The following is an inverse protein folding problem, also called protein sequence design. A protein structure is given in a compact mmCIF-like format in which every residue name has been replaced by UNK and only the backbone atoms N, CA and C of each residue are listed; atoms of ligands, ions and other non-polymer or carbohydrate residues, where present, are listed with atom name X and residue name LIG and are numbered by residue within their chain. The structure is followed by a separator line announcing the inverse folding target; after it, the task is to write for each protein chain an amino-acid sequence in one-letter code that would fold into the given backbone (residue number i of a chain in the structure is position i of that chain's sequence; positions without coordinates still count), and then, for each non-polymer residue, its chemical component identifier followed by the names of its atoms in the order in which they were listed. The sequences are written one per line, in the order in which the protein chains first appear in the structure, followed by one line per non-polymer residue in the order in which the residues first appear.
data_IF_203844033206
#
_entry.id   IF_203844033206
#
_cell.length_a   1.000
_cell.length_b   1.000
_cell.length_c   1.000
_cell.angle_alpha   90.00
_cell.angle_beta   90.00
_cell.angle_gamma   90.00
#
_symmetry.space_group_name_H-M   'P 1'
#
loop_
_entity.id
_entity.type
_entity.pdbx_description
1 polymer ?
#
# COMPACT_ATOMS: atom_id res chain seq x y z
N UNK A 1 -33.54 37.23 -5.34
CA UNK A 1 -32.59 36.75 -5.50
C UNK A 1 -31.73 35.92 -4.67
N UNK A 2 -31.82 34.77 -4.13
CA UNK A 2 -32.36 34.14 -2.71
C UNK A 2 -30.56 33.66 -2.83
N UNK A 3 -29.98 34.64 -1.20
CA UNK A 3 -28.79 34.04 -0.75
C UNK A 3 -28.50 32.74 -0.08
N UNK A 4 -28.02 32.25 -1.36
CA UNK A 4 -27.60 30.77 -0.81
C UNK A 4 -26.64 30.41 0.73
N UNK A 5 -27.63 30.73 1.45
CA UNK A 5 -26.90 30.05 2.87
C UNK A 5 -25.87 29.10 3.23
N UNK A 6 -24.57 29.04 2.84
CA UNK A 6 -23.26 28.46 2.76
C UNK A 6 -23.28 28.12 4.41
N UNK A 7 -23.96 26.84 5.04
CA UNK A 7 -23.86 26.54 6.20
C UNK A 7 -23.51 25.43 6.61
N UNK A 8 -21.95 25.70 7.00
CA UNK A 8 -21.41 24.86 7.68
C UNK A 8 -20.03 24.33 7.02
N UNK A 9 -19.21 25.42 6.84
CA UNK A 9 -17.51 25.14 6.62
C UNK A 9 -16.74 24.58 7.76
N UNK A 10 -16.59 23.24 7.68
CA UNK A 10 -15.46 22.21 8.45
C UNK A 10 -15.30 21.24 7.65
N UNK A 11 -14.95 21.81 5.87
CA UNK A 11 -14.07 21.20 4.99
C UNK A 11 -12.97 20.95 5.65
N UNK A 12 -12.63 19.52 6.25
CA UNK A 12 -10.97 19.58 5.96
C UNK A 12 -10.14 19.58 4.99
N UNK A 13 -9.17 20.80 4.68
CA UNK A 13 -8.87 20.85 3.46
C UNK A 13 -8.18 19.57 2.85
N UNK A 14 -7.97 18.84 3.32
CA UNK A 14 -7.73 17.04 3.26
C UNK A 14 -8.66 16.35 2.57
N UNK A 15 -9.05 16.05 1.55
CA UNK A 15 -9.95 15.27 0.76
C UNK A 15 -9.41 13.56 0.58
N UNK A 16 -10.13 12.98 1.19
CA UNK A 16 -9.63 11.59 0.61
C UNK A 16 -9.95 10.49 -0.49
N UNK A 17 -8.74 10.46 -1.22
CA UNK A 17 -8.97 9.68 -2.86
C UNK A 17 -9.44 8.54 -1.61
N UNK A 18 -10.92 7.85 -2.55
CA UNK A 18 -11.55 6.53 -2.21
C UNK A 18 -10.61 5.09 -2.08
N UNK A 19 -9.69 5.35 -3.61
CA UNK A 19 -8.23 4.53 -4.00
C UNK A 19 -7.32 4.59 -2.65
N UNK A 20 -6.93 5.40 -2.35
CA UNK A 20 -5.93 5.43 -1.69
C UNK A 20 -5.11 4.64 -0.66
N UNK A 21 -6.10 3.91 -0.23
CA UNK A 21 -5.97 2.66 0.74
C UNK A 21 -5.73 1.83 0.21
N UNK A 22 -5.95 0.87 -1.23
CA UNK A 22 -5.82 0.14 -2.35
C UNK A 22 -4.70 0.60 -2.58
N UNK A 23 -3.91 1.83 -3.06
CA UNK A 23 -2.48 2.25 -3.43
C UNK A 23 -1.81 2.30 -2.63
N UNK A 24 -2.18 2.44 -1.57
CA UNK A 24 -1.08 1.80 -0.07
C UNK A 24 -0.41 0.61 -0.05
N UNK A 25 -1.32 -0.27 0.16
CA UNK A 25 -1.90 -1.36 0.25
C UNK A 25 -0.81 -2.09 -0.77
N UNK A 26 -0.90 -1.83 -1.81
CA UNK A 26 -0.32 -2.49 -3.31
C UNK A 26 1.47 -2.20 -2.95
N UNK A 27 1.37 -0.74 -2.22
CA UNK A 27 2.86 -0.10 -2.36
C UNK A 27 3.42 -1.06 -1.56
N UNK A 28 3.21 -1.72 -0.21
CA UNK A 28 2.96 -2.19 0.69
C UNK A 28 3.73 -3.36 0.08
N UNK A 29 2.54 -4.20 -0.47
CA UNK A 29 2.59 -6.05 -0.84
C UNK A 29 4.04 -5.93 -2.08
N UNK A 30 4.25 -4.77 -2.75
CA UNK A 30 5.14 -4.53 -4.16
C UNK A 30 7.06 -4.46 -2.98
N UNK A 31 6.78 -3.96 -1.90
CA UNK A 31 7.96 -3.36 -1.20
C UNK A 31 8.11 -4.87 -0.27
N UNK A 32 7.14 -5.90 0.37
CA UNK A 32 7.55 -6.93 1.31
C UNK A 32 8.11 -8.13 0.03
N UNK A 33 7.13 -7.67 -1.04
CA UNK A 33 7.72 -9.06 -2.44
C UNK A 33 8.98 -8.61 -3.10
N UNK A 34 9.26 -7.31 -2.91
CA UNK A 34 10.92 -6.96 -3.23
C UNK A 34 11.94 -7.31 -2.32
N UNK A 35 11.89 -7.48 -1.22
CA UNK A 35 12.22 -7.62 0.19
C UNK A 35 12.59 -9.08 0.17
N UNK A 36 11.71 -9.98 -0.17
CA UNK A 36 11.60 -11.65 0.14
C UNK A 36 12.76 -11.69 -1.32
N UNK A 37 12.27 -11.07 -2.50
CA UNK A 37 13.21 -11.76 -3.88
C UNK A 37 14.64 -11.03 -3.38
N UNK A 38 14.64 -10.29 -2.91
CA UNK A 38 16.43 -9.97 -2.71
C UNK A 38 16.64 -10.65 -1.68
N UNK A 39 16.02 -11.26 -0.51
CA UNK A 39 16.74 -11.87 0.58
C UNK A 39 16.99 -13.46 -0.44
N UNK A 40 15.51 -13.75 -0.82
CA UNK A 40 15.93 -15.07 -1.77
C UNK A 40 17.30 -15.04 -2.66
N UNK A 41 17.30 -14.01 -3.57
CA UNK A 41 18.63 -13.72 -4.40
C UNK A 41 19.88 -14.40 -3.51
N UNK A 42 20.23 -13.43 -2.94
CA UNK A 42 21.06 -13.49 -1.73
C UNK A 42 21.41 -14.77 -0.87
N UNK A 43 20.63 -15.93 -0.69
CA UNK A 43 20.72 -16.81 -0.36
C UNK A 43 21.23 -17.80 -1.51
N UNK A 44 20.50 -17.76 -2.24
CA UNK A 44 20.85 -18.73 -3.48
C UNK A 44 22.29 -18.49 -4.11
N UNK A 45 23.24 -17.33 -3.96
CA UNK A 45 23.62 -17.00 -4.24
C UNK A 45 24.95 -16.63 -3.26
N UNK A 46 24.88 -17.45 -2.16
CA UNK A 46 25.75 -17.11 -0.79
C UNK A 46 26.05 -16.01 -0.26
N UNK A 47 25.40 -14.73 -0.49
CA UNK A 47 25.24 -13.68 0.06
C UNK A 47 27.23 -12.96 -0.51
N UNK A 48 27.06 -12.78 -2.03
CA UNK A 48 27.68 -12.10 -2.70
C UNK A 48 28.06 -10.38 -2.20
N UNK A 49 29.57 -9.74 -1.80
CA UNK A 49 29.64 -8.92 -1.61
C UNK A 49 29.68 -7.98 -2.81
N UNK A 50 28.07 -6.83 -2.66
CA UNK A 50 28.16 -6.10 -4.10
C UNK A 50 28.77 -5.35 -3.90
N UNK A 51 29.89 -4.69 -3.88
CA UNK A 51 30.65 -3.38 -3.74
C UNK A 51 32.22 -4.21 -2.91
N UNK A 52 33.28 -3.57 -3.91
CA UNK A 52 34.60 -3.87 -3.66
C UNK A 52 34.94 -3.64 -2.30
N UNK A 53 35.89 -4.07 -1.56
CA UNK A 53 36.91 -4.00 -0.36
C UNK A 53 37.26 -2.41 0.30
N UNK A 54 36.33 -1.74 -0.43
CA UNK A 54 36.43 -0.43 -0.04
C UNK A 54 35.28 0.61 -0.14
N UNK A 55 34.80 0.08 -1.25
CA UNK A 55 32.93 1.26 -2.09
C UNK A 55 31.86 0.23 -1.94
N UNK A 56 31.41 0.05 -0.90
CA UNK A 56 29.94 -0.37 -0.43
C UNK A 56 28.64 0.35 -1.02
N UNK A 57 28.59 -0.13 -2.41
CA UNK A 57 27.35 1.01 -3.39
C UNK A 57 26.16 0.15 -2.13
N UNK A 58 25.50 0.62 -1.65
CA UNK A 58 24.15 0.53 -0.91
C UNK A 58 22.93 0.72 -1.33
N UNK A 59 22.60 -0.80 -1.54
CA UNK A 59 21.16 -0.65 -2.64
C UNK A 59 20.12 -0.15 -2.21
N UNK A 60 20.27 1.11 -0.48
CA UNK A 60 19.33 1.69 -0.10
C UNK A 60 19.24 3.33 -1.08
N UNK A 61 21.02 3.28 -1.39
CA UNK A 61 21.09 4.60 -2.61
C UNK A 61 20.26 4.19 -3.48
N UNK A 62 20.09 2.96 -4.48
CA UNK A 62 19.35 3.24 -5.55
C UNK A 62 17.62 2.84 -5.07
N UNK A 63 17.55 2.27 -3.65
CA UNK A 63 16.04 2.21 -3.42
C UNK A 63 15.86 4.01 -3.18
N UNK A 64 16.39 4.66 -2.68
CA UNK A 64 16.18 6.25 -2.03
C UNK A 64 15.97 6.60 -3.69
N UNK A 65 16.70 6.40 -4.10
CA UNK A 65 16.80 7.32 -6.28
C UNK A 65 15.39 6.36 -6.73
N UNK A 66 15.12 5.80 -6.72
CA UNK A 66 13.96 4.86 -7.37
C UNK A 66 12.47 5.44 -6.59
N UNK A 67 12.78 5.52 -4.95
CA UNK A 67 11.57 6.00 -4.71
C UNK A 67 11.40 7.87 -4.69
N UNK A 68 12.30 8.47 -4.95
CA UNK A 68 12.62 9.92 -5.69
C UNK A 68 12.04 9.76 -7.08
N UNK A 69 12.55 8.95 -7.94
CA UNK A 69 11.76 8.64 -9.12
C UNK A 69 10.58 8.22 -9.48
N UNK A 70 9.81 7.49 -8.88
CA UNK A 70 8.43 7.38 -8.23
C UNK A 70 7.63 8.94 -7.86
N UNK A 71 8.26 9.55 -7.07
CA UNK A 71 7.63 10.69 -6.67
C UNK A 71 7.67 11.88 -8.11
N UNK A 72 8.72 11.83 -8.50
CA UNK A 72 9.07 12.60 -10.07
C UNK A 72 7.78 12.51 -10.96
N UNK A 73 7.34 11.16 -11.31
CA UNK A 73 6.23 10.43 -11.73
C UNK A 73 4.98 11.01 -11.37
N UNK A 74 4.83 10.86 -10.14
CA UNK A 74 3.62 11.28 -9.29
C UNK A 74 3.29 13.03 -9.11
N UNK A 75 4.32 13.82 -9.43
CA UNK A 75 4.52 15.36 -9.44
C UNK A 75 4.20 15.78 -10.84
N UNK A 76 4.84 15.00 -11.67
CA UNK A 76 4.57 15.54 -13.35
C UNK A 76 3.52 14.86 -13.92
N UNK A 77 3.10 13.75 -13.69
CA UNK A 77 1.68 13.23 -14.78
C UNK A 77 0.72 12.97 -14.18
N UNK A 78 -0.59 13.76 -14.27
CA UNK A 78 -2.04 13.62 -14.01
C UNK A 78 -2.59 12.21 -14.25
N UNK A 79 -3.66 11.30 -13.36
CA UNK A 79 -3.90 10.22 -13.75
C UNK A 79 -3.61 9.44 -13.25
N UNK A 80 -4.58 8.37 -13.43
CA UNK A 80 -3.99 7.03 -12.64
C UNK A 80 -3.00 6.22 -12.86
N UNK A 81 -2.09 6.01 -13.95
CA UNK A 81 -0.96 5.34 -14.44
C UNK A 81 -0.24 5.84 -14.12
N UNK A 82 0.43 7.12 -13.80
CA UNK A 82 1.37 7.77 -12.91
C UNK A 82 1.23 7.04 -11.04
N UNK A 83 0.16 7.17 -10.78
CA UNK A 83 0.00 6.23 -9.59
C UNK A 83 0.19 5.21 -9.32
N UNK A 84 -0.21 4.23 -10.40
CA UNK A 84 -0.11 2.47 -10.61
C UNK A 84 1.62 2.26 -10.69
N UNK A 85 2.84 3.36 -11.34
CA UNK A 85 4.01 3.66 -11.46
C UNK A 85 4.62 3.93 -9.89
N UNK A 86 4.30 4.75 -10.02
CA UNK A 86 4.63 4.93 -8.40
C UNK A 86 4.18 4.25 -7.25
N UNK A 87 2.93 3.20 -7.37
CA UNK A 87 3.22 2.48 -6.36
C UNK A 87 4.14 1.22 -6.61
N UNK A 88 4.44 0.75 -7.45
CA UNK A 88 5.61 -0.08 -8.20
C UNK A 88 7.05 0.18 -7.73
N UNK A 89 7.33 1.49 -8.83
CA UNK A 89 8.50 2.08 -8.59
C UNK A 89 8.81 2.34 -6.97
N UNK A 90 7.67 3.03 -6.41
CA UNK A 90 8.10 3.45 -4.79
C UNK A 90 8.28 2.55 -3.94
N UNK A 91 7.11 1.02 -4.18
CA UNK A 91 7.23 0.06 -3.28
C UNK A 91 8.73 -0.73 -3.61
N UNK A 92 9.22 -0.88 -4.70
CA UNK A 92 10.74 -1.44 -5.31
C UNK A 92 11.49 -0.51 -4.56
N UNK A 93 11.36 0.61 -4.42
CA UNK A 93 12.39 1.41 -3.71
C UNK A 93 12.81 1.34 -2.38
N UNK A 94 11.07 1.37 -1.81
CA UNK A 94 11.28 1.08 -0.78
C UNK A 94 11.78 -0.12 0.29
N UNK A 95 11.19 -0.68 -0.19
CA UNK A 95 11.88 -2.19 -0.34
C UNK A 95 13.50 -2.60 -0.53
N UNK A 96 13.95 -2.29 -1.46
CA UNK A 96 15.27 -2.10 -1.33
C UNK A 96 16.13 -1.01 -0.19
N UNK A 97 15.62 -0.14 0.16
CA UNK A 97 15.39 0.77 1.17
C UNK A 97 15.55 -0.13 2.35
N UNK A 98 14.50 -0.27 3.20
CA UNK A 98 14.36 -1.66 3.94
C UNK A 98 15.22 -2.84 4.17
N UNK A 99 15.07 -3.36 3.12
CA UNK A 99 16.36 -4.91 3.33
C UNK A 99 17.67 -4.40 3.70
N UNK A 100 18.06 -3.00 3.00
CA UNK A 100 19.10 -2.63 3.47
C UNK A 100 19.98 -2.19 5.08
N UNK A 101 18.49 -1.63 6.06
CA UNK A 101 18.46 -0.85 7.27
C UNK A 101 19.21 -2.40 8.40
N UNK A 102 19.11 -3.12 7.99
CA UNK A 102 19.58 -4.00 8.65
C UNK A 102 21.22 -4.01 8.74
N UNK A 103 22.26 -3.53 7.99
CA UNK A 103 23.19 -3.26 7.69
C UNK A 103 23.91 -1.58 8.69
N UNK A 104 22.69 -0.99 8.42
CA UNK A 104 23.38 0.51 9.22
C UNK A 104 22.52 0.38 10.74
N UNK A 105 22.22 -0.91 10.99
CA UNK A 105 21.69 -0.49 12.46
C UNK A 105 22.64 -1.15 13.77
N UNK A 106 23.97 -1.72 12.68
CA UNK A 106 25.01 -2.07 13.84
C UNK A 106 26.15 -1.12 13.50
N UNK A 107 26.99 -1.37 14.23
CA UNK A 107 28.62 -0.83 14.23
C UNK A 107 29.49 -1.47 13.51
N UNK A 108 28.79 -2.79 13.02
CA UNK A 108 29.93 -4.22 12.74
C UNK A 108 29.35 -4.14 11.04
N UNK A 109 27.88 -3.12 10.77
CA UNK A 109 26.96 -3.76 9.56
C UNK A 109 26.91 -5.06 9.26
N UNK A 110 26.23 -5.93 10.12
CA UNK A 110 26.09 -7.09 10.55
C UNK A 110 24.00 -7.35 9.82
N UNK A 111 24.18 -7.81 8.45
CA UNK A 111 23.07 -7.89 7.90
C UNK A 111 21.86 -8.54 8.69
N UNK A 112 22.41 -10.04 9.99
CA UNK A 112 21.57 -10.64 10.43
C UNK A 112 20.96 -10.09 12.16
N UNK A 113 21.66 -8.91 11.96
CA UNK A 113 20.98 -8.25 13.36
C UNK A 113 19.46 -8.13 13.90
N UNK A 114 19.20 -9.34 14.84
CA UNK A 114 18.42 -10.04 15.06
C UNK A 114 17.12 -8.63 15.50
N UNK A 115 17.05 -7.52 15.82
CA UNK A 115 16.62 -6.50 15.85
C UNK A 115 16.22 -5.61 14.49
N UNK A 116 16.70 -5.49 13.69
CA UNK A 116 17.19 -5.26 12.16
C UNK A 116 15.13 -5.76 11.28
N UNK A 117 14.99 -6.87 11.30
CA UNK A 117 14.53 -7.92 10.95
C UNK A 117 13.18 -7.17 11.87
N UNK A 118 13.00 -7.20 13.13
CA UNK A 118 11.82 -6.29 14.09
C UNK A 118 11.48 -4.48 13.35
N UNK A 119 12.39 -4.07 12.70
CA UNK A 119 11.71 -2.27 12.74
C UNK A 119 11.11 -2.56 11.17
N UNK A 120 12.05 -3.47 10.14
CA UNK A 120 11.07 -3.38 8.61
C UNK A 120 9.54 -4.05 8.98
N UNK A 121 9.61 -4.91 9.90
CA UNK A 121 7.98 -5.61 10.37
C UNK A 121 7.07 -4.19 11.04
N UNK A 122 7.74 -3.98 11.99
CA UNK A 122 7.26 -2.95 12.69
C UNK A 122 6.72 -1.37 12.14
N UNK A 123 8.04 -1.01 10.92
CA UNK A 123 7.61 -0.11 9.66
C UNK A 123 6.30 -0.09 9.06
N UNK A 124 6.18 -1.97 8.31
CA UNK A 124 5.99 -2.24 7.41
C UNK A 124 3.89 -2.10 8.11
N UNK A 125 3.81 -2.90 9.27
CA UNK A 125 3.31 -2.81 10.05
C UNK A 125 2.33 -1.36 10.59
N UNK A 126 2.81 -0.44 11.24
CA UNK A 126 2.61 1.12 10.99
C UNK A 126 2.09 1.41 9.90
N UNK A 127 2.66 1.53 8.53
CA UNK A 127 2.22 1.53 7.61
C UNK A 127 0.74 1.37 7.27
N UNK A 128 0.49 0.06 7.61
CA UNK A 128 -0.82 -0.50 7.35
C UNK A 128 -2.00 -0.28 8.39
N UNK A 129 -1.35 0.05 9.64
CA UNK A 129 -2.50 0.51 10.79
C UNK A 129 -2.79 2.23 10.69
N UNK A 130 -1.98 2.96 9.96
CA UNK A 130 -1.60 4.09 9.99
C UNK A 130 -2.49 4.77 8.67
N UNK A 131 -2.93 3.62 7.38
CA UNK A 131 -3.82 3.35 6.32
C UNK A 131 -4.89 2.89 6.83
N UNK A 132 -4.92 2.45 7.97
CA UNK A 132 -6.28 2.09 8.09
C UNK A 132 -7.16 3.08 9.16
N UNK A 133 -5.94 3.98 9.98
CA UNK A 133 -6.70 4.66 10.62
C UNK A 133 -7.23 5.72 10.02
N UNK A 134 -6.47 6.22 8.80
CA UNK A 134 -6.78 7.58 7.92
C UNK A 134 -8.30 6.94 7.19
N UNK A 135 -8.30 5.69 6.66
CA UNK A 135 -8.84 5.17 5.90
C UNK A 135 -10.53 4.91 6.53
N UNK A 136 -10.62 4.04 7.89
CA UNK A 136 -11.86 3.62 8.32
C UNK A 136 -12.04 4.08 9.81
N UNK A 137 -11.34 5.01 9.77
CA UNK A 137 -12.30 5.64 11.42
C UNK A 137 -13.28 6.97 11.30
N UNK A 138 -13.43 7.53 9.79
CA UNK A 138 -14.62 8.37 9.52
C UNK A 138 -15.53 8.24 8.58
N UNK A 139 -16.86 8.18 8.55
CA UNK A 139 -17.72 8.00 7.61
C UNK A 139 -17.43 9.37 6.01
N UNK A 140 -17.29 8.55 5.16
CA UNK A 140 -16.78 9.42 3.80
C UNK A 140 -17.96 10.37 3.66
N UNK A 141 -17.69 12.06 3.71
CA UNK A 141 -18.39 13.08 3.22
C UNK A 141 -19.20 13.07 2.06
N UNK A 142 -20.17 13.97 2.00
CA UNK A 142 -20.81 13.97 0.56
C UNK A 142 -20.36 15.12 -0.08
N UNK A 143 -18.76 16.08 0.18
CA UNK A 143 -17.98 16.39 -0.44
C UNK A 143 -16.59 15.62 -0.90
N UNK A 144 -16.39 14.39 -0.16
CA UNK A 144 -15.10 13.21 -0.48
C UNK A 144 -16.00 12.48 -1.60
N UNK A 145 -17.48 12.62 -1.33
CA UNK A 145 -17.91 11.40 -2.84
C UNK A 145 -18.40 12.42 -4.16
N UNK A 146 -18.23 13.92 -3.92
CA UNK A 146 -18.83 14.77 -4.87
C UNK A 146 -17.63 14.64 -6.00
N UNK A 147 -16.32 14.29 -4.52
CA UNK A 147 -14.84 14.88 -5.65
C UNK A 147 -14.56 13.98 -6.05
N UNK A 148 -14.43 12.65 -5.56
CA UNK A 148 -14.14 11.57 -5.89
C UNK A 148 -14.74 11.01 -7.31
N UNK A 149 -16.01 11.11 -7.43
CA UNK A 149 -16.53 11.44 -8.52
C UNK A 149 -16.23 12.19 -9.72
N UNK A 150 -15.80 13.46 -9.27
CA UNK A 150 -15.48 14.16 -10.06
C UNK A 150 -13.91 13.95 -10.81
N UNK A 151 -13.25 13.42 -9.95
CA UNK A 151 -11.38 12.77 -9.92
C UNK A 151 -12.01 11.87 -11.14
N UNK A 152 -12.69 11.05 -10.78
CA UNK A 152 -12.68 9.71 -11.17
C UNK A 152 -13.60 9.98 -13.07
N UNK A 153 -14.36 11.22 -13.45
CA UNK A 153 -14.42 11.84 -14.77
C UNK A 153 -13.71 12.47 -15.42
N UNK A 154 -12.44 12.85 -14.21
CA UNK A 154 -11.46 13.45 -15.13
C UNK A 154 -10.24 12.30 -15.76
N UNK A 155 -10.08 11.60 -15.20
CA UNK A 155 -9.77 9.86 -15.51
C UNK A 155 -10.22 9.64 -16.69
N UNK A 156 -11.39 9.32 -16.76
CA UNK A 156 -12.53 9.05 -17.52
C UNK A 156 -12.20 9.63 -19.24
N UNK A 157 -12.36 11.13 -19.09
CA UNK A 157 -11.84 12.00 -20.17
C UNK A 157 -10.58 11.36 -20.91
N UNK A 158 -9.79 11.24 -19.85
CA UNK A 158 -8.41 10.87 -20.53
C UNK A 158 -8.28 9.48 -20.90
N UNK A 159 -8.56 8.64 -20.49
CA UNK A 159 -8.44 7.00 -20.77
C UNK A 159 -9.94 6.06 -21.16
N UNK A 160 -10.90 6.63 -20.92
CA UNK A 160 -12.38 5.75 -20.80
C UNK A 160 -12.23 5.67 -19.27
N UNK A 161 -13.78 5.33 -19.51
CA UNK A 161 -14.35 4.06 -17.83
C UNK A 161 -14.30 3.27 -18.30
N UNK A 162 -14.18 2.24 -17.19
CA UNK A 162 -14.76 0.80 -16.91
C UNK A 162 -16.23 0.53 -16.18
N UNK A 163 -17.11 -0.22 -16.73
CA UNK A 163 -18.26 -0.23 -16.08
C UNK A 163 -18.13 -0.43 -14.29
N UNK A 164 -17.20 -1.16 -13.99
CA UNK A 164 -16.80 -0.54 -13.33
C UNK A 164 -16.56 0.84 -12.04
N UNK A 165 -15.85 1.22 -12.78
CA UNK A 165 -15.29 2.54 -12.56
C UNK A 165 -17.02 3.81 -12.50
N UNK A 166 -17.40 3.53 -13.88
CA UNK A 166 -18.48 4.50 -13.89
C UNK A 166 -19.60 3.72 -12.99
N UNK A 167 -19.77 3.15 -12.75
CA UNK A 167 -20.76 2.14 -11.65
C UNK A 167 -20.28 2.73 -9.93
N UNK A 168 -19.28 2.86 -10.01
CA UNK A 168 -18.91 3.68 -8.51
C UNK A 168 -18.65 4.95 -8.40
N UNK A 169 -18.28 5.82 -9.86
CA UNK A 169 -18.65 7.27 -9.70
C UNK A 169 -19.99 8.21 -9.51
N UNK A 170 -21.47 6.69 -10.61
CA UNK A 170 -22.14 7.16 -9.91
C UNK A 170 -22.85 6.49 -8.56
N UNK A 171 -22.71 5.75 -7.90
CA UNK A 171 -23.06 5.60 -6.88
C UNK A 171 -22.68 6.70 -5.46
N UNK A 172 -21.76 7.17 -6.12
CA UNK A 172 -20.60 8.15 -5.18
C UNK A 172 -21.71 9.44 -5.19
N UNK A 173 -21.99 10.08 -6.54
CA UNK A 173 -22.90 10.76 -7.03
C UNK A 173 -24.24 10.95 -6.07
N UNK A 174 -24.67 9.58 -6.55
CA UNK A 174 -26.05 9.46 -5.64
C UNK A 174 -25.81 9.41 -4.09
N UNK A 175 -24.71 9.11 -3.21
CA UNK A 175 -24.26 9.02 -1.93
C UNK A 175 -24.22 10.70 -1.77
N UNK A 176 -23.33 11.82 -2.45
CA UNK A 176 -23.52 13.28 -2.36
C UNK A 176 -24.65 13.56 -2.05
N UNK A 177 -25.29 13.38 -3.02
CA UNK A 177 -26.66 13.87 -3.10
C UNK A 177 -27.56 13.78 -1.67
N UNK A 178 -27.68 12.20 -1.30
CA UNK A 178 -27.87 12.16 0.16
C UNK A 178 -27.57 12.50 1.46
N UNK A 179 -26.28 13.10 0.95
CA UNK A 179 -25.72 13.33 1.85
C UNK A 179 -25.74 14.87 1.84
N UNK A 180 -26.50 15.81 1.19
CA UNK A 180 -26.98 17.21 1.13
C UNK A 180 -25.31 17.93 -0.10
N UNK A 181 -24.81 17.73 -0.59
CA UNK A 181 -23.89 17.66 -1.49
C UNK A 181 -24.97 18.62 -2.39
N UNK A 182 -24.34 19.82 -3.69
CA UNK A 182 -25.05 20.47 -4.40
C UNK A 182 -25.49 19.69 -5.39
N UNK A 183 -26.94 19.83 -5.94
CA UNK A 183 -27.09 18.78 -6.91
C UNK A 183 -27.13 19.41 -8.67
N UNK A 184 -26.28 20.97 -8.04
CA UNK A 184 -26.22 21.65 -9.77
C UNK A 184 -24.98 21.19 -9.74
N UNK A 185 -23.71 20.94 -8.75
CA UNK A 185 -22.52 20.61 -9.00
C UNK A 185 -22.49 18.90 -9.43
N UNK A 186 -23.36 18.32 -8.90
CA UNK A 186 -23.72 16.84 -8.51
C UNK A 186 -23.87 16.70 -10.60
N UNK A 187 -25.09 17.43 -10.98
CA UNK A 187 -25.64 17.45 -12.10
C UNK A 187 -24.55 17.65 -13.42
N UNK A 188 -23.47 18.65 -13.13
CA UNK A 188 -22.63 18.94 -14.06
C UNK A 188 -21.34 17.40 -14.06
N UNK A 189 -21.18 16.66 -13.34
CA UNK A 189 -19.85 16.21 -12.70
C UNK A 189 -20.84 14.59 -13.33
N UNK A 190 -22.16 14.22 -13.62
CA UNK A 190 -22.79 13.25 -14.08
C UNK A 190 -22.82 13.46 -15.80
N UNK A 191 -23.03 14.87 -16.17
CA UNK A 191 -22.86 14.89 -17.39
C UNK A 191 -21.25 14.36 -18.21
N UNK A 192 -20.43 15.24 -17.22
CA UNK A 192 -18.50 14.71 -17.59
C UNK A 192 -19.07 13.42 -17.68
N UNK A 193 -19.04 12.50 -16.82
CA UNK A 193 -18.89 11.21 -16.93
C UNK A 193 -19.69 10.67 -17.73
N UNK A 194 -20.91 11.29 -18.35
CA UNK A 194 -22.07 10.58 -19.32
C UNK A 194 -21.15 10.71 -20.81
N UNK A 195 -20.33 11.85 -21.06
CA UNK A 195 -19.13 11.85 -22.09
C UNK A 195 -18.05 11.42 -22.11
N UNK A 196 -17.62 10.63 -21.02
CA UNK A 196 -16.60 10.10 -21.27
C UNK A 196 -16.88 8.31 -22.43
N UNK A 197 -15.90 7.76 -22.59
CA UNK A 197 -16.19 6.74 -23.77
C UNK A 197 -16.13 5.47 -22.96
N UNK A 198 -16.21 4.42 -23.45
CA UNK A 198 -16.49 3.25 -22.64
C UNK A 198 -14.96 2.44 -22.72
N UNK A 199 -14.28 1.68 -21.66
CA UNK A 199 -12.73 1.32 -21.72
C UNK A 199 -13.42 -0.19 -21.58
N UNK A 200 -13.14 -1.38 -22.57
CA UNK A 200 -13.00 -2.51 -21.94
C UNK A 200 -11.81 -2.69 -21.03
N UNK A 201 -12.76 -3.65 -19.86
CA UNK A 201 -11.39 -4.07 -18.49
C UNK A 201 -10.85 -5.36 -19.44
N UNK A 202 -9.58 -5.31 -19.90
CA UNK A 202 -8.92 -6.66 -20.05
C UNK A 202 -8.24 -6.92 -18.86
N UNK A 203 -8.15 -6.12 -18.07
CA UNK A 203 -7.32 -6.41 -17.08
C UNK A 203 -7.96 -6.73 -15.68
N UNK A 204 -9.04 -6.30 -15.78
CA UNK A 204 -9.65 -6.89 -14.20
C UNK A 204 -10.43 -8.36 -15.13
N UNK A 205 -10.50 -9.06 -16.39
CA UNK A 205 -10.34 -10.21 -16.56
C UNK A 205 -9.45 -11.15 -16.35
N UNK A 206 -8.27 -10.63 -16.30
CA UNK A 206 -6.66 -10.99 -15.64
C UNK A 206 -6.71 -11.25 -14.45
N UNK A 207 -6.97 -10.51 -13.59
CA UNK A 207 -7.34 -10.30 -11.88
C UNK A 207 -8.19 -11.11 -11.54
N UNK A 208 -9.22 -11.43 -12.31
CA UNK A 208 -10.51 -12.52 -11.96
C UNK A 208 -9.98 -13.93 -12.07
N UNK A 209 -9.08 -14.54 -12.85
CA UNK A 209 -7.76 -15.47 -13.16
C UNK A 209 -7.19 -15.53 -11.93
N UNK A 210 -6.89 -14.36 -11.73
CA UNK A 210 -5.61 -14.78 -10.27
C UNK A 210 -6.39 -14.77 -9.34
N UNK A 211 -8.02 -13.77 -8.88
CA UNK A 211 -8.70 -14.02 -7.83
C UNK A 211 -9.22 -15.28 -7.83
N UNK A 212 -9.32 -16.42 -8.58
CA UNK A 212 -9.96 -17.65 -9.05
C UNK A 212 -8.75 -18.48 -8.87
N UNK A 213 -7.20 -18.19 -7.95
CA UNK A 213 -6.39 -18.82 -7.41
C UNK A 213 -6.31 -19.08 -6.20
N UNK A 214 -6.77 -18.09 -5.64
CA UNK A 214 -7.11 -17.16 -4.13
C UNK A 214 -8.39 -18.90 -3.63
N UNK A 215 -7.78 -19.02 -2.25
CA UNK A 215 -8.95 -20.77 -2.16
C UNK A 215 -10.14 -19.55 -1.61
N UNK A 216 -11.54 -20.02 -2.25
CA UNK A 216 -12.91 -19.74 -1.65
C UNK A 216 -12.93 -19.24 -0.14
N UNK A 217 -12.40 -20.23 0.84
CA UNK A 217 -12.28 -20.05 1.86
C UNK A 217 -11.56 -18.88 2.15
N UNK A 218 -10.82 -17.79 1.85
CA UNK A 218 -10.36 -16.29 1.87
C UNK A 218 -11.48 -15.22 1.33
N UNK A 219 -12.24 -16.06 0.56
CA UNK A 219 -13.07 -14.91 -0.23
C UNK A 219 -13.89 -14.73 0.58
N UNK A 220 -13.93 -13.78 1.48
CA UNK A 220 -15.44 -13.15 2.14
C UNK A 220 -15.01 -12.24 3.25
N UNK A 221 -15.91 -11.25 3.57
CA UNK A 221 -15.40 -10.41 4.93
C UNK A 221 -14.79 -10.95 6.00
N UNK A 222 -15.36 -11.91 6.08
CA UNK A 222 -14.62 -13.38 7.60
C UNK A 222 -13.27 -13.70 6.55
N UNK A 223 -12.81 -13.78 5.96
CA UNK A 223 -11.53 -14.40 5.38
C UNK A 223 -11.23 -13.05 5.46
N UNK A 224 -10.96 -12.11 4.85
CA UNK A 224 -10.29 -11.17 5.06
C UNK A 224 -10.14 -10.13 6.30
N UNK A 225 -10.83 -9.96 7.07
CA UNK A 225 -11.08 -10.27 8.43
C UNK A 225 -10.34 -11.37 9.13
N UNK A 226 -10.07 -12.64 9.09
CA UNK A 226 -9.40 -13.61 9.72
C UNK A 226 -8.25 -13.33 9.44
N UNK A 227 -7.59 -13.55 8.02
CA UNK A 227 -6.77 -12.77 7.54
C UNK A 227 -5.85 -11.43 7.90
N UNK A 228 -6.32 -10.09 8.29
CA UNK A 228 -6.04 -9.32 8.64
C UNK A 228 -5.87 -9.66 10.49
N UNK A 229 -6.77 -10.48 10.99
CA UNK A 229 -6.46 -10.44 12.51
C UNK A 229 -4.85 -11.56 12.66
N UNK A 230 -5.21 -12.77 11.92
CA UNK A 230 -3.94 -13.53 12.25
C UNK A 230 -2.88 -12.70 11.46
N UNK A 231 -2.67 -11.96 10.42
CA UNK A 231 -1.26 -10.69 10.18
C UNK A 231 -1.16 -10.13 11.57
N UNK A 232 -2.46 -9.48 11.88
CA UNK A 232 -1.94 -8.68 13.06
C UNK A 232 -1.74 -9.31 14.24
N UNK A 233 -1.90 -10.33 14.45
CA UNK A 233 -1.87 -11.36 15.90
C UNK A 233 -0.16 -12.03 15.41
N UNK A 234 -0.03 -12.33 14.60
CA UNK A 234 1.61 -12.75 13.67
C UNK A 234 2.57 -11.65 13.76
N UNK A 235 1.71 -10.52 13.36
CA UNK A 235 2.96 -9.68 13.42
C UNK A 235 3.02 -8.88 15.03
N UNK A 236 2.33 -9.02 15.86
CA UNK A 236 1.98 -8.77 17.59
C UNK A 236 3.04 -9.62 18.19
N UNK A 237 2.96 -10.91 17.68
CA UNK A 237 3.63 -11.69 18.45
C UNK A 237 5.14 -12.04 18.09
N UNK A 238 5.42 -11.81 16.14
CA UNK A 238 6.98 -10.70 16.31
C UNK A 238 7.35 -10.13 16.66
N UNK A 239 6.45 -9.06 17.04
CA UNK A 239 7.20 -8.02 18.11
C UNK A 239 7.65 -7.91 19.12
N UNK A 240 6.35 -8.74 20.07
CA UNK A 240 6.95 -9.39 21.34
C UNK A 240 7.77 -10.07 21.32
N UNK A 241 8.05 -10.92 20.28
CA UNK A 241 9.27 -11.96 20.34
C UNK A 241 10.56 -10.91 20.01
N UNK A 242 10.45 -10.40 19.20
CA UNK A 242 11.62 -8.99 18.85
C UNK A 242 12.20 -8.32 20.07
N UNK A 243 11.13 -7.18 21.13
CA UNK A 243 11.14 -6.87 22.14
C UNK A 243 12.17 -8.04 23.11
N UNK A 244 11.82 -8.96 23.06
CA UNK A 244 12.38 -9.84 23.61
C UNK A 244 13.23 -10.26 23.72
N UNK A 245 13.44 -11.07 22.66
CA UNK A 245 14.85 -11.39 22.29
C UNK A 245 16.16 -10.09 21.99
N UNK A 246 15.70 -8.62 22.06
CA UNK A 246 16.19 -7.68 21.92
C UNK A 246 17.05 -7.42 23.62
N UNK A 247 16.26 -7.61 24.76
CA UNK A 247 16.39 -7.85 26.12
C UNK A 247 17.25 -8.81 25.95
N UNK A 248 17.21 -10.05 25.36
CA UNK A 248 17.84 -11.07 25.80
C UNK A 248 19.54 -10.88 25.19
N UNK A 249 19.68 -10.27 23.90
CA UNK A 249 20.66 -9.51 22.96
C UNK A 249 21.82 -9.12 24.15
N UNK A 250 20.93 -7.88 24.62
CA UNK A 250 21.05 -6.57 25.34
C UNK A 250 22.12 -7.34 26.52
N UNK A 251 21.95 -8.90 26.90
CA UNK A 251 21.84 -9.39 28.06
C UNK A 251 23.18 -10.74 27.36
N UNK A 252 23.64 -10.73 26.21
CA UNK A 252 24.55 -11.31 25.50
C UNK A 252 23.90 -13.36 25.62
N UNK A 253 23.30 -13.36 25.40
CA UNK A 253 22.08 -14.78 25.37
C UNK A 253 22.50 -15.70 23.79
N UNK A 254 23.43 -16.25 23.02
CA UNK A 254 23.21 -16.79 21.75
C UNK A 254 22.63 -17.95 22.05
N UNK A 255 21.50 -17.85 20.85
CA UNK A 255 20.60 -19.53 21.10
C UNK A 255 20.19 -19.17 19.16
N UNK A 256 20.84 -20.18 18.69
CA UNK A 256 20.14 -20.23 17.11
C UNK A 256 18.83 -21.15 16.90
N UNK A 257 18.10 -20.43 16.88
CA UNK A 257 16.08 -20.92 16.67
C UNK A 257 15.67 -20.78 15.72
N UNK A 258 16.07 -19.33 15.21
CA UNK A 258 15.37 -18.47 14.33
C UNK A 258 15.29 -18.71 13.02
N UNK A 259 15.90 -19.63 11.93
CA UNK A 259 16.25 -19.77 11.03
C UNK A 259 14.77 -20.63 10.39
N UNK A 260 14.32 -21.64 11.76
CA UNK A 260 13.72 -22.96 11.08
C UNK A 260 11.90 -22.08 11.59
N UNK A 261 11.94 -20.63 11.96
CA UNK A 261 10.12 -20.14 11.78
C UNK A 261 10.54 -19.06 11.09
N UNK A 262 11.63 -18.35 10.29
CA UNK A 262 11.53 -17.56 9.18
C UNK A 262 10.62 -18.40 7.84
N UNK A 263 10.72 -19.78 7.85
CA UNK A 263 10.23 -20.61 6.83
C UNK A 263 8.32 -20.83 7.22
N UNK A 264 8.67 -20.97 8.45
CA UNK A 264 7.32 -21.25 8.95
C UNK A 264 5.93 -20.41 8.64
N UNK A 265 6.41 -18.48 8.60
CA UNK A 265 6.01 -17.54 8.56
C UNK A 265 5.15 -17.48 7.13
N UNK A 266 6.17 -17.52 6.66
CA UNK A 266 6.24 -17.27 5.05
C UNK A 266 5.00 -18.40 4.61
N UNK A 267 5.22 -19.71 4.48
CA UNK A 267 4.27 -20.79 4.06
C UNK A 267 2.99 -20.32 4.72
N UNK A 268 3.11 -19.90 6.10
CA UNK A 268 1.53 -19.87 6.57
C UNK A 268 1.34 -18.82 5.21
N UNK A 269 2.08 -17.77 4.98
CA UNK A 269 1.45 -16.59 4.15
C UNK A 269 1.40 -16.70 3.07
N UNK A 270 2.00 -17.46 1.90
CA UNK A 270 1.62 -18.03 0.87
C UNK A 270 0.25 -18.66 0.76
N UNK A 271 -0.05 -18.99 1.95
CA UNK A 271 -1.67 -20.43 2.14
C UNK A 271 -2.42 -19.57 1.94
N UNK A 272 -2.50 -18.64 2.62
CA UNK A 272 -3.81 -17.88 2.80
C UNK A 272 -3.64 -16.45 1.80
#
# INVERSE_FOLDING_TARGET
MDEVRLRDRSASRLLRDASASSRIEGLVIVAVTTILLVRLYLHLTGYPQVGGATLHIAHSLWGGLLMVVALCGLLTYLGRTPHAFGIVAGGIGFGLFLDEIGKFLTKTNDYFYRPSVAIMYVVVLLLLLANRAIHGFRPVTAWEDLANAASTAVDGVMRGLTPAERARATAQLRSARAGGADPEAADEIERLLARCRDRDDRRSRVGAGVKRMVPPALRGDRGTWAAAVTLTVFSGLMLVHAVVTLADDLNGSDRDLTVWFQFVGVTVTTLL
#
